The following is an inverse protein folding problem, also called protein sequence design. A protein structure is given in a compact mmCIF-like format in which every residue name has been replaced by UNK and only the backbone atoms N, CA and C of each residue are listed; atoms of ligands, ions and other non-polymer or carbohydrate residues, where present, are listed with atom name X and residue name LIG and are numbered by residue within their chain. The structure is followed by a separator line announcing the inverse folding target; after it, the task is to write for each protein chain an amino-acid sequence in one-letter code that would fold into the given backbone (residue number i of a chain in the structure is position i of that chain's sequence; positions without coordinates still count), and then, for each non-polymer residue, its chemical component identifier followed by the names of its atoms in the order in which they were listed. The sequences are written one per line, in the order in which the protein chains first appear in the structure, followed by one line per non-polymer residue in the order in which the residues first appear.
data_IF_933997840763
#
_entry.id   IF_933997840763
#
_cell.length_a   1.000
_cell.length_b   1.000
_cell.length_c   1.000
_cell.angle_alpha   90.00
_cell.angle_beta   90.00
_cell.angle_gamma   90.00
#
_symmetry.space_group_name_H-M   'P 1'
#
loop_
_entity.id
_entity.type
_entity.pdbx_description
1 polymer ?
#
# COMPACT_ATOMS: atom_id res chain seq x y z
N UNK A 1 -19.92 9.90 2.04
CA UNK A 1 -21.53 9.40 2.00
C UNK A 1 -22.57 10.72 1.84
N UNK A 2 -21.91 11.22 3.25
CA UNK A 2 -23.46 12.67 3.46
C UNK A 2 -23.16 13.78 2.37
N UNK A 3 -21.92 14.06 2.23
CA UNK A 3 -21.50 14.96 1.19
C UNK A 3 -21.57 15.03 0.36
N UNK A 4 -22.08 13.95 -0.43
CA UNK A 4 -22.36 13.79 -1.68
C UNK A 4 -24.01 13.95 -1.83
N UNK A 5 -24.70 13.27 -1.18
CA UNK A 5 -25.97 13.35 -1.00
C UNK A 5 -26.66 14.73 -0.91
N UNK A 6 -25.88 15.80 -0.59
CA UNK A 6 -26.59 17.30 -0.60
C UNK A 6 -26.64 17.58 -1.67
N UNK A 7 -25.39 17.10 -2.40
CA UNK A 7 -24.92 18.26 -4.05
C UNK A 7 -25.38 17.85 -5.16
N UNK A 8 -26.09 16.40 -4.88
CA UNK A 8 -26.92 16.27 -6.04
C UNK A 8 -28.66 15.72 -5.81
N UNK A 9 -28.81 16.36 -6.43
CA UNK A 9 -30.81 16.53 -6.41
C UNK A 9 -31.10 14.88 -7.58
N UNK A 10 -31.56 13.47 -7.43
CA UNK A 10 -31.46 12.62 -8.38
C UNK A 10 -33.25 12.95 -7.93
N UNK A 11 -33.38 11.97 -9.22
CA UNK A 11 -34.90 11.11 -9.05
C UNK A 11 -35.01 10.45 -7.53
N UNK A 12 -35.98 10.05 -7.24
CA UNK A 12 -36.20 9.42 -5.58
C UNK A 12 -35.95 7.87 -6.02
N UNK A 13 -35.99 7.20 -6.85
CA UNK A 13 -35.77 6.01 -7.39
C UNK A 13 -34.39 5.58 -7.48
N UNK A 14 -33.70 6.71 -8.47
CA UNK A 14 -31.68 6.83 -8.77
C UNK A 14 -31.26 6.71 -7.32
N UNK A 15 -31.88 7.91 -6.16
CA UNK A 15 -31.43 7.93 -4.84
C UNK A 15 -31.41 7.02 -4.34
N UNK A 16 -32.60 6.07 -4.09
CA UNK A 16 -32.53 4.61 -2.99
C UNK A 16 -31.74 3.45 -3.50
N UNK A 17 -31.04 3.72 -5.05
CA UNK A 17 -30.14 2.53 -5.53
C UNK A 17 -28.89 3.05 -4.88
N UNK A 18 -28.69 4.44 -5.07
CA UNK A 18 -27.42 5.25 -4.41
C UNK A 18 -26.94 4.83 -3.17
N UNK A 19 -27.91 5.14 -2.64
CA UNK A 19 -27.54 4.79 -0.93
C UNK A 19 -27.84 3.35 -0.79
N UNK A 20 -28.12 2.11 -1.06
CA UNK A 20 -28.19 0.71 -1.02
C UNK A 20 -26.51 0.78 -1.94
N UNK A 21 -26.28 1.13 -2.83
CA UNK A 21 -24.44 0.40 -3.34
C UNK A 21 -23.52 1.43 -2.62
N UNK A 22 -23.77 2.44 -1.51
CA UNK A 22 -23.07 2.91 -0.85
C UNK A 22 -22.79 2.27 0.17
N UNK A 23 -23.85 2.11 0.80
CA UNK A 23 -23.64 0.90 2.12
C UNK A 23 -22.93 -0.23 1.47
N UNK A 24 -23.43 -0.96 0.46
CA UNK A 24 -22.62 -1.73 0.06
C UNK A 24 -21.23 -1.79 0.84
N UNK A 25 -20.66 -0.72 -0.31
CA UNK A 25 -19.29 -0.21 -0.30
C UNK A 25 -18.94 0.07 0.99
N UNK A 26 -19.43 0.98 1.57
CA UNK A 26 -18.89 0.93 3.15
C UNK A 26 -18.36 -0.40 3.90
N UNK A 27 -19.33 -1.58 3.49
CA UNK A 27 -19.27 -3.02 3.74
C UNK A 27 -17.84 -3.35 3.54
N UNK A 28 -18.09 -3.07 2.35
CA UNK A 28 -16.79 -3.83 1.64
C UNK A 28 -15.46 -3.42 1.88
N UNK A 29 -15.36 -1.86 2.21
CA UNK A 29 -14.39 -0.83 2.75
C UNK A 29 -13.76 -1.33 4.57
N UNK A 30 -15.36 -1.76 5.10
CA UNK A 30 -14.69 -2.27 6.48
C UNK A 30 -14.22 -3.41 6.39
N UNK A 31 -14.51 -4.45 5.19
CA UNK A 31 -13.63 -6.13 5.72
C UNK A 31 -12.52 -5.81 4.54
N UNK A 32 -12.07 -4.92 4.11
CA UNK A 32 -10.78 -4.64 3.43
C UNK A 32 -9.70 -4.11 4.66
N UNK A 33 -10.50 -3.63 5.51
CA UNK A 33 -9.75 -2.66 6.47
C UNK A 33 -9.63 -3.85 7.98
N UNK A 34 -10.27 -4.30 8.16
CA UNK A 34 -10.17 -5.75 9.27
C UNK A 34 -9.40 -6.85 8.29
N UNK A 35 -9.29 -6.99 6.94
CA UNK A 35 -8.40 -8.27 6.42
C UNK A 35 -6.94 -7.47 6.63
N UNK A 36 -6.66 -6.21 6.44
CA UNK A 36 -5.33 -5.64 6.65
C UNK A 36 -4.89 -5.24 7.84
N UNK A 37 -5.91 -5.22 9.08
CA UNK A 37 -5.39 -5.39 10.73
C UNK A 37 -5.08 -6.72 10.72
N UNK A 38 -5.60 -7.57 9.93
CA UNK A 38 -5.74 -9.24 10.30
C UNK A 38 -3.90 -9.12 10.22
N UNK A 39 -3.86 -9.06 8.92
CA UNK A 39 -2.39 -9.06 8.25
C UNK A 39 -1.25 -8.81 9.00
N UNK A 40 -1.31 -7.37 9.34
CA UNK A 40 -0.41 -6.59 10.61
C UNK A 40 -0.09 -7.81 11.54
N UNK A 41 -1.32 -8.21 12.16
CA UNK A 41 -1.12 -8.92 13.20
C UNK A 41 -0.57 -9.83 12.89
N UNK A 42 -0.84 -10.85 11.66
CA UNK A 42 -0.23 -12.17 11.24
C UNK A 42 1.53 -11.95 10.99
N UNK A 43 1.35 -11.24 10.42
CA UNK A 43 2.96 -10.64 9.86
C UNK A 43 3.80 -10.55 11.49
N UNK A 44 3.19 -10.23 12.27
CA UNK A 44 3.55 -9.72 13.57
C UNK A 44 4.17 -10.93 14.56
N UNK A 45 3.13 -12.00 14.35
CA UNK A 45 2.75 -13.50 15.00
C UNK A 45 4.08 -14.49 14.03
N UNK A 46 4.98 -14.82 15.29
CA UNK A 46 5.69 -15.93 14.95
C UNK A 46 5.51 -17.37 14.11
N UNK A 47 3.73 -17.56 14.16
CA UNK A 47 3.64 -18.64 14.14
C UNK A 47 3.38 -18.80 12.71
N UNK A 48 3.75 -19.72 11.91
CA UNK A 48 3.50 -19.70 10.55
C UNK A 48 2.20 -20.87 10.47
N UNK A 49 1.10 -20.87 9.82
CA UNK A 49 0.02 -21.64 8.92
C UNK A 49 -0.46 -21.01 7.70
N UNK A 50 -0.06 -21.51 6.89
CA UNK A 50 -0.28 -21.25 5.44
C UNK A 50 -1.49 -20.67 5.07
N UNK A 51 -2.61 -21.68 5.38
CA UNK A 51 -4.21 -22.17 4.89
C UNK A 51 -4.44 -20.36 5.40
N UNK A 52 -4.50 -20.33 6.39
CA UNK A 52 -4.85 -18.94 7.08
C UNK A 52 -5.02 -17.68 6.11
N UNK A 53 -3.36 -17.85 5.77
CA UNK A 53 -2.94 -17.00 4.74
C UNK A 53 -3.51 -17.04 3.03
N UNK A 54 -3.95 -18.30 2.62
CA UNK A 54 -4.70 -18.54 1.33
C UNK A 54 -6.27 -17.54 1.71
N UNK A 55 -7.01 -17.96 2.95
CA UNK A 55 -8.04 -17.97 2.91
C UNK A 55 -8.52 -16.12 2.89
N UNK A 56 -7.40 -15.20 3.60
CA UNK A 56 -7.33 -13.71 3.29
C UNK A 56 -7.15 -13.36 2.14
N UNK A 57 -6.21 -13.85 1.44
CA UNK A 57 -5.97 -13.56 -0.15
C UNK A 57 -7.14 -14.07 -0.74
N UNK A 58 -8.05 -14.83 -1.12
CA UNK A 58 -9.15 -15.36 -1.42
C UNK A 58 -10.12 -14.10 -1.76
N UNK A 59 -10.46 -13.61 -0.18
CA UNK A 59 -11.13 -12.62 0.78
C UNK A 59 -11.03 -11.49 0.03
N UNK A 60 -9.66 -10.94 -0.32
CA UNK A 60 -8.99 -9.26 -0.93
C UNK A 60 -9.25 -9.62 -2.15
N UNK A 61 -8.92 -10.36 -2.89
CA UNK A 61 -9.06 -10.87 -4.60
C UNK A 61 -10.84 -11.32 -5.02
N UNK A 62 -11.43 -11.49 -3.88
CA UNK A 62 -13.07 -11.22 -3.93
C UNK A 62 -13.80 -9.76 -4.16
N UNK A 63 -12.99 -8.96 -3.02
CA UNK A 63 -13.43 -7.62 -2.70
C UNK A 63 -12.99 -6.89 -3.81
N UNK A 64 -11.62 -7.25 -4.21
CA UNK A 64 -10.99 -6.49 -5.37
C UNK A 64 -11.93 -6.38 -6.69
N UNK A 65 -12.16 -7.59 -7.22
CA UNK A 65 -13.59 -7.95 -8.28
C UNK A 65 -14.67 -7.18 -8.24
N UNK A 66 -14.95 -6.98 -6.79
CA UNK A 66 -16.56 -6.51 -6.78
C UNK A 66 -16.17 -4.80 -7.30
N UNK A 67 -15.10 -4.60 -6.72
CA UNK A 67 -14.96 -2.84 -6.26
C UNK A 67 -14.40 -2.75 -8.18
N UNK A 68 -13.76 -3.57 -8.74
CA UNK A 68 -13.81 -3.68 -9.79
C UNK A 68 -15.10 -3.02 -10.95
N UNK A 69 -15.68 -4.39 -10.36
CA UNK A 69 -17.09 -4.90 -11.41
C UNK A 69 -17.71 -3.47 -11.20
N UNK A 70 -18.05 -2.37 -10.03
CA UNK A 70 -18.11 -1.66 -9.96
C UNK A 70 -18.09 -0.32 -10.41
N UNK A 71 -16.78 -0.27 -10.75
CA UNK A 71 -16.32 0.84 -11.00
C UNK A 71 -16.63 0.56 -12.76
N UNK A 72 -16.46 -0.01 -13.55
CA UNK A 72 -16.71 -0.62 -14.61
C UNK A 72 -17.81 -0.05 -15.41
N UNK A 73 -19.26 -0.80 -14.19
CA UNK A 73 -20.37 -0.28 -14.36
C UNK A 73 -20.99 1.27 -13.69
N UNK A 74 -20.20 1.76 -13.01
CA UNK A 74 -20.36 3.52 -12.88
C UNK A 74 -19.56 3.86 -14.28
N UNK A 75 -18.62 3.51 -14.54
CA UNK A 75 -17.92 4.15 -16.16
C UNK A 75 -19.18 4.31 -17.23
N UNK A 76 -20.00 3.22 -17.40
CA UNK A 76 -20.80 3.25 -18.81
C UNK A 76 -22.32 3.29 -18.09
N UNK A 77 -22.36 3.55 -17.11
CA UNK A 77 -23.53 4.30 -17.19
C UNK A 77 -23.97 5.97 -16.79
N UNK A 78 -22.87 6.48 -15.92
CA UNK A 78 -23.01 7.53 -15.63
C UNK A 78 -21.65 8.16 -16.19
N UNK A 79 -21.36 8.59 -17.38
CA UNK A 79 -20.09 9.37 -17.74
C UNK A 79 -19.76 11.15 -17.01
N UNK A 80 -21.27 11.63 -16.90
CA UNK A 80 -21.05 12.83 -16.46
C UNK A 80 -21.16 13.05 -15.05
N UNK A 81 -21.14 12.35 -14.20
CA UNK A 81 -21.17 11.88 -12.50
C UNK A 81 -19.84 11.29 -12.48
N UNK A 82 -19.30 10.87 -13.54
CA UNK A 82 -18.42 9.47 -13.46
C UNK A 82 -17.24 9.88 -12.01
N UNK A 83 -16.93 10.98 -12.24
CA UNK A 83 -15.73 12.11 -11.58
C UNK A 83 -15.74 12.04 -10.08
N UNK A 84 -17.45 12.34 -9.61
CA UNK A 84 -17.50 12.37 -8.16
C UNK A 84 -17.77 11.18 -7.79
N UNK A 85 -18.48 10.29 -8.28
CA UNK A 85 -18.89 8.65 -7.69
C UNK A 85 -17.59 7.41 -8.07
N UNK A 86 -16.78 8.10 -9.01
CA UNK A 86 -15.79 6.68 -9.17
C UNK A 86 -15.02 6.96 -8.19
N UNK A 87 -14.84 8.11 -7.11
CA UNK A 87 -13.81 8.25 -6.49
C UNK A 87 -12.82 7.34 -5.11
N UNK A 88 -14.48 7.42 -4.06
CA UNK A 88 -14.46 6.04 -3.55
C UNK A 88 -14.01 4.92 -3.51
N UNK A 89 -14.34 4.41 -4.88
CA UNK A 89 -14.17 3.12 -5.30
C UNK A 89 -12.65 3.00 -5.76
N UNK A 90 -12.02 4.12 -6.81
CA UNK A 90 -10.90 4.33 -6.76
C UNK A 90 -9.80 4.26 -6.23
N UNK A 91 -9.95 4.93 -5.05
CA UNK A 91 -9.18 4.71 -3.43
C UNK A 91 -8.91 3.58 -2.99
N UNK A 92 -9.65 2.92 -2.99
CA UNK A 92 -9.99 1.41 -2.31
C UNK A 92 -9.68 0.73 -3.14
N UNK A 93 -9.61 0.47 -4.80
CA UNK A 93 -8.97 -0.36 -5.83
C UNK A 93 -7.60 -0.30 -5.67
N UNK A 94 -6.96 1.03 -5.32
CA UNK A 94 -5.59 1.07 -5.19
C UNK A 94 -5.04 0.60 -3.82
N UNK A 95 -6.17 0.68 -2.90
CA UNK A 95 -5.20 0.65 -1.96
C UNK A 95 -5.36 -1.44 -1.24
N UNK A 96 -6.22 -1.68 -2.27
CA UNK A 96 -6.66 -2.87 -1.81
C UNK A 96 -5.42 -3.82 -3.05
N UNK A 97 -5.40 -3.29 -3.83
CA UNK A 97 -4.18 -3.99 -4.89
C UNK A 97 -2.88 -3.61 -4.00
N UNK A 98 -2.59 -2.95 -3.30
CA UNK A 98 -1.35 -2.30 -2.71
C UNK A 98 -1.34 -3.35 -1.23
N UNK A 99 -1.91 -3.91 -0.58
CA UNK A 99 -2.62 -4.68 0.17
C UNK A 99 -1.47 -6.21 -0.43
N UNK A 100 -2.71 -6.54 -1.71
CA UNK A 100 -2.64 -7.51 -2.46
C UNK A 100 -1.04 -8.20 -3.14
N UNK A 101 -0.85 -7.13 -3.29
CA UNK A 101 0.91 -6.65 -4.08
C UNK A 101 1.67 -7.40 -2.61
N UNK A 102 2.24 -6.76 -1.33
CA UNK A 102 3.00 -7.03 -0.21
C UNK A 102 2.52 -8.34 0.07
N UNK A 103 1.17 -8.71 0.33
CA UNK A 103 0.80 -9.78 0.70
C UNK A 103 1.21 -11.34 -0.30
N UNK A 104 1.34 -10.76 -1.48
CA UNK A 104 1.70 -12.11 -2.61
C UNK A 104 3.47 -11.71 -2.64
N UNK A 105 3.74 -11.03 -2.55
CA UNK A 105 5.71 -10.51 -2.56
C UNK A 105 5.71 -11.14 -0.64
N UNK A 106 5.19 -11.33 0.57
CA UNK A 106 5.41 -11.53 1.55
C UNK A 106 5.58 -13.18 1.61
N UNK A 107 4.05 -13.80 1.07
CA UNK A 107 4.34 -14.87 0.81
C UNK A 107 5.32 -16.01 -0.34
N UNK A 108 5.55 -15.19 -1.43
CA UNK A 108 6.27 -15.83 -1.85
C UNK A 108 7.86 -16.20 -1.39
N UNK A 109 7.85 -15.01 -0.43
CA UNK A 109 9.34 -15.00 0.29
C UNK A 109 9.23 -15.68 1.06
N UNK A 110 8.22 -15.91 1.82
CA UNK A 110 8.18 -17.10 2.56
C UNK A 110 8.02 -18.98 2.24
N UNK A 111 7.69 -18.74 0.93
CA UNK A 111 7.69 -20.02 0.21
C UNK A 111 9.21 -20.43 -0.26
N UNK A 112 9.86 -19.44 -0.26
CA UNK A 112 11.51 -19.75 -0.78
C UNK A 112 11.74 -19.46 -2.14
N UNK A 113 11.38 -19.30 -2.74
CA UNK A 113 10.89 -19.16 -4.29
C UNK A 113 11.82 -17.56 -4.57
N UNK A 114 11.60 -17.13 -4.01
CA UNK A 114 12.41 -15.48 -4.57
C UNK A 114 13.36 -14.87 -3.15
N UNK A 115 14.10 -15.47 -2.87
CA UNK A 115 15.36 -15.15 -1.76
C UNK A 115 16.65 -14.23 -2.47
N UNK A 116 15.56 -13.42 -3.67
CA UNK A 116 16.76 -12.55 -3.99
C UNK A 116 16.44 -11.31 -3.49
N UNK A 117 17.82 -10.87 -2.74
CA UNK A 117 17.98 -9.41 -2.33
C UNK A 117 16.86 -8.08 -3.09
N UNK A 118 17.28 -8.15 -4.37
CA UNK A 118 16.33 -7.74 -5.37
C UNK A 118 15.21 -7.09 -5.64
N UNK A 119 14.73 -8.68 -5.16
CA UNK A 119 13.25 -8.82 -5.19
C UNK A 119 12.45 -8.04 -3.46
N UNK A 120 13.23 -8.20 -2.85
CA UNK A 120 12.55 -7.54 -2.04
C UNK A 120 12.94 -5.89 -1.57
N UNK A 121 13.62 -5.42 -2.36
CA UNK A 121 14.18 -3.88 -2.13
C UNK A 121 12.93 -3.42 -3.52
N UNK A 122 13.12 -4.12 -4.80
CA UNK A 122 11.77 -3.66 -5.85
C UNK A 122 10.27 -3.82 -5.33
N UNK A 123 10.01 -4.51 -4.37
CA UNK A 123 8.94 -4.92 -3.60
C UNK A 123 8.26 -4.01 -2.99
N UNK A 124 10.05 -3.27 -1.82
CA UNK A 124 9.83 -2.24 -1.26
C UNK A 124 9.80 -1.30 -2.07
N UNK A 125 10.05 -0.55 -3.31
CA UNK A 125 10.03 0.32 -3.81
C UNK A 125 8.61 0.67 -4.49
N UNK A 126 8.08 -0.31 -4.91
CA UNK A 126 6.47 -0.40 -5.32
C UNK A 126 5.58 0.14 -4.32
N UNK A 127 5.92 -0.55 -2.89
CA UNK A 127 4.75 -0.16 -2.02
C UNK A 127 5.06 1.33 -1.83
N UNK A 128 5.87 1.43 -1.91
CA UNK A 128 6.74 3.43 -1.27
C UNK A 128 5.93 3.94 -2.50
N UNK A 129 6.07 3.76 -3.67
CA UNK A 129 5.49 4.40 -5.23
C UNK A 129 3.86 4.47 -5.18
N UNK A 130 3.03 3.34 -4.90
CA UNK A 130 1.97 3.28 -4.49
C UNK A 130 1.44 3.78 -3.30
N UNK A 131 1.92 3.87 -2.20
CA UNK A 131 1.56 4.51 -1.12
C UNK A 131 1.50 6.50 -1.56
N UNK A 132 2.65 6.36 -2.21
CA UNK A 132 2.17 8.06 -2.61
C UNK A 132 1.19 8.45 -3.52
N UNK A 133 1.11 7.52 -4.21
CA UNK A 133 -0.23 7.53 -5.43
C UNK A 133 -1.34 7.41 -4.85
N UNK A 134 -1.38 6.81 -3.83
CA UNK A 134 -2.68 6.70 -3.31
C UNK A 134 -2.46 8.20 -2.39
N UNK A 135 -1.98 8.84 -1.25
CA UNK A 135 -1.74 9.96 -0.95
C UNK A 135 -2.00 11.18 -1.70
N UNK A 136 -1.37 11.11 -3.30
CA UNK A 136 -1.46 11.98 -4.70
C UNK A 136 -2.64 12.03 -5.15
N UNK A 137 -3.54 11.05 -5.45
CA UNK A 137 -4.93 10.66 -5.82
C UNK A 137 -5.98 11.60 -4.73
N UNK A 138 -5.78 11.37 -3.08
CA UNK A 138 -6.23 11.31 -2.23
C UNK A 138 -6.46 13.48 -2.18
N UNK A 139 -5.07 13.37 -1.83
CA UNK A 139 -4.73 14.83 -2.15
C UNK A 139 -5.54 15.92 -3.48
N UNK A 140 -5.69 15.18 -4.82
CA UNK A 140 -6.28 15.92 -5.97
C UNK A 140 -7.68 15.75 -5.64
N UNK A 141 -8.12 15.23 -5.02
CA UNK A 141 -10.23 15.19 -4.94
C UNK A 141 -10.45 15.62 -3.63
N UNK A 142 -10.00 16.01 -2.65
CA UNK A 142 -9.89 17.05 -1.55
C UNK A 142 -9.61 18.64 -2.62
N UNK A 143 -8.87 18.76 -3.41
CA UNK A 143 -8.51 19.62 -3.94
C UNK A 143 -9.95 20.28 -5.05
N UNK A 144 -10.09 19.37 -5.69
CA UNK A 144 -11.33 19.16 -6.73
C UNK A 144 -12.49 19.31 -5.82
N UNK A 145 -13.00 18.91 -5.13
CA UNK A 145 -14.00 19.57 -4.24
C UNK A 145 -13.85 20.69 -3.82
N UNK A 146 -13.00 21.16 -3.24
CA UNK A 146 -12.88 22.61 -2.83
C UNK A 146 -13.05 23.48 -3.70
N UNK A 147 -12.70 23.61 -5.15
CA UNK A 147 -12.95 24.40 -6.52
C UNK A 147 -14.23 23.91 -6.73
N UNK A 148 -15.21 23.53 -6.28
CA UNK A 148 -16.83 22.72 -6.50
C UNK A 148 -17.75 23.56 -5.55
N UNK A 149 -16.91 23.52 -4.46
CA UNK A 149 -17.71 24.56 -3.17
C UNK A 149 -17.63 25.42 -3.00
N UNK A 150 -16.79 26.19 -3.34
CA UNK A 150 -16.23 27.62 -3.70
C UNK A 150 -15.42 27.81 -2.02
N UNK A 151 -14.71 28.75 -1.90
CA UNK A 151 -14.18 28.72 -0.26
C UNK A 151 -15.30 29.64 0.46
N UNK A 152 -15.80 28.64 0.70
CA UNK A 152 -17.19 29.40 1.79
C UNK A 152 -16.80 28.76 3.62
N UNK A 153 -16.59 29.29 4.25
CA UNK A 153 -15.96 28.96 5.39
C UNK A 153 -17.49 28.13 6.10
N UNK A 154 -17.57 26.58 5.22
CA UNK A 154 -18.28 25.45 6.22
C UNK A 154 -17.25 24.46 6.90
N UNK A 155 -18.03 23.88 8.19
CA UNK A 155 -17.39 22.76 8.43
C UNK A 155 -16.84 22.05 7.50
N UNK A 156 -17.70 21.60 6.61
CA UNK A 156 -17.11 20.78 5.20
C UNK A 156 -14.99 21.32 4.68
N UNK A 157 -15.15 22.66 4.50
CA UNK A 157 -13.52 23.00 4.56
C UNK A 157 -12.51 22.75 5.43
N UNK A 158 -13.22 22.64 6.75
CA UNK A 158 -12.26 22.72 7.58
C UNK A 158 -11.82 21.13 7.86
N UNK A 159 -12.89 20.51 7.99
CA UNK A 159 -12.66 18.76 7.54
C UNK A 159 -11.70 18.03 6.45
N UNK A 160 -11.84 19.28 5.30
CA UNK A 160 -11.11 18.65 3.87
C UNK A 160 -9.53 19.17 4.23
N UNK A 161 -9.10 20.53 4.81
CA UNK A 161 -8.18 20.71 5.41
C UNK A 161 -7.65 20.07 6.50
N UNK A 162 -7.86 19.75 7.38
CA UNK A 162 -7.27 18.48 8.50
C UNK A 162 -7.12 17.06 7.71
N UNK A 163 -7.43 16.61 7.10
CA UNK A 163 -7.30 15.42 5.91
C UNK A 163 -6.40 16.10 4.99
N UNK A 164 -6.10 17.03 4.86
CA UNK A 164 -4.63 17.42 3.31
C UNK A 164 -3.59 17.37 4.62
N UNK A 165 -3.88 18.62 5.54
CA UNK A 165 -2.83 18.58 6.41
C UNK A 165 -2.10 17.38 6.79
N UNK A 166 -3.07 15.99 7.24
CA UNK A 166 -2.91 14.71 7.55
C UNK A 166 -2.35 14.16 6.90
N UNK A 167 -2.66 14.03 5.56
CA UNK A 167 -1.86 13.48 4.15
C UNK A 167 -0.39 13.96 3.48
N UNK A 168 -0.88 15.19 3.92
CA UNK A 168 0.83 16.16 3.80
C UNK A 168 1.67 15.73 4.81
N UNK A 169 1.55 15.12 6.60
CA UNK A 169 2.63 15.42 7.51
C UNK A 169 2.98 13.54 6.90
N UNK A 170 2.17 12.66 6.31
CA UNK A 170 1.72 11.69 6.58
C UNK A 170 2.71 11.20 5.42
N UNK A 171 2.91 11.62 4.10
CA UNK A 171 3.90 11.90 2.80
C UNK A 171 5.07 12.43 3.67
N UNK A 172 5.15 13.54 4.11
CA UNK A 172 6.39 14.21 4.64
C UNK A 172 7.59 13.25 5.47
N UNK A 173 6.38 12.50 6.35
CA UNK A 173 7.38 11.06 7.12
C UNK A 173 7.52 10.12 6.59
N UNK A 174 6.99 9.74 5.81
CA UNK A 174 7.11 8.33 4.87
C UNK A 174 8.35 8.90 3.89
N UNK A 175 8.83 10.30 3.39
CA UNK A 175 10.08 10.63 2.75
C UNK A 175 10.73 10.81 3.68
N UNK A 176 11.15 11.23 4.56
CA UNK A 176 11.94 11.40 5.64
C UNK A 176 12.52 10.09 5.96
N UNK A 177 11.70 9.03 6.06
CA UNK A 177 11.80 7.52 6.71
C UNK A 177 12.58 6.87 5.41
N UNK A 178 12.41 7.04 4.03
CA UNK A 178 13.39 6.91 2.88
C UNK A 178 14.61 7.56 2.79
N UNK A 179 14.90 8.37 3.08
CA UNK A 179 15.73 9.52 3.29
C UNK A 179 17.12 9.02 4.09
N UNK A 180 16.19 8.44 5.02
CA UNK A 180 17.24 7.68 6.26
C UNK A 180 17.71 6.36 5.59
N UNK A 181 16.40 6.05 5.34
CA UNK A 181 17.49 4.59 5.05
C UNK A 181 18.50 4.74 3.89
N UNK A 182 17.92 5.83 2.66
CA UNK A 182 19.00 5.36 2.24
C UNK A 182 20.38 5.82 2.75
N UNK A 183 20.49 6.98 3.42
CA UNK A 183 21.69 7.55 4.03
C UNK A 183 22.03 6.36 5.31
N UNK A 184 21.66 5.32 5.69
CA UNK A 184 22.01 4.24 6.20
C UNK A 184 22.60 2.89 5.80
N UNK A 185 21.67 3.29 4.75
CA UNK A 185 22.79 2.41 2.95
C UNK A 185 24.23 2.62 3.10
N UNK A 186 24.03 4.30 2.44
CA UNK A 186 25.41 5.00 2.08
C UNK A 186 26.26 5.11 3.90
N UNK A 187 26.16 5.40 4.75
CA UNK A 187 27.00 4.99 5.78
C UNK A 187 27.32 3.42 5.56
N UNK A 188 26.62 2.55 5.79
CA UNK A 188 27.42 1.32 5.81
C UNK A 188 28.00 0.87 4.58
N UNK A 189 27.87 0.98 3.15
CA UNK A 189 28.72 1.03 2.09
C UNK A 189 30.31 1.66 2.28
N UNK A 190 29.80 3.29 2.42
CA UNK A 190 31.39 3.96 2.70
C UNK A 190 32.20 3.75 4.04
N UNK A 191 31.68 2.64 4.89
CA UNK A 191 32.54 2.12 6.53
C UNK A 191 32.95 0.64 6.17
N UNK A 192 32.09 0.23 5.43
CA UNK A 192 32.59 -1.53 5.34
C UNK A 192 32.88 -1.38 3.77
N UNK A 193 34.05 -2.64 3.74
CA UNK A 193 34.84 -2.86 2.21
C UNK A 193 34.08 -3.46 1.46
N UNK A 194 33.96 -3.69 0.98
CA UNK A 194 33.54 -4.82 -0.40
C UNK A 194 34.29 -6.02 -0.17
N UNK A 195 33.67 -7.56 0.27
CA UNK A 195 34.41 -9.00 0.38
C UNK A 195 34.48 -9.39 -1.22
N UNK A 196 36.21 -9.31 -0.88
CA UNK A 196 37.49 -9.81 -2.16
C UNK A 196 36.25 -11.12 -2.76
N UNK A 197 36.34 -11.74 -4.13
CA UNK A 197 35.67 -12.99 -4.44
C UNK A 197 36.52 -13.71 -3.64
N UNK A 198 38.02 -14.06 -3.25
CA UNK A 198 39.04 -14.57 -2.79
C UNK A 198 39.08 -14.71 -1.53
N UNK A 199 38.01 -13.52 -1.16
CA UNK A 199 37.80 -14.00 0.38
C UNK A 199 36.26 -14.67 0.78
N UNK A 200 35.52 -14.93 0.41
CA UNK A 200 34.50 -16.04 -0.22
C UNK A 200 34.55 -17.39 -0.19
N UNK A 201 35.17 -17.74 -1.28
CA UNK A 201 35.74 -18.95 -1.14
C UNK A 201 36.44 -19.62 -0.09
N UNK A 202 37.09 -18.83 0.62
CA UNK A 202 37.95 -18.95 2.03
C UNK A 202 36.67 -19.17 3.09
N UNK A 203 35.64 -18.95 2.94
CA UNK A 203 34.41 -18.87 4.09
C UNK A 203 33.38 -19.83 3.79
N UNK A 204 33.51 -21.62 2.96
CA UNK A 204 32.44 -22.29 2.83
C UNK A 204 31.17 -21.26 2.07
N UNK A 205 31.26 -20.49 1.75
CA UNK A 205 30.22 -19.93 0.52
C UNK A 205 28.80 -19.23 1.43
N UNK A 206 28.79 -19.72 3.05
CA UNK A 206 27.35 -19.86 3.63
C UNK A 206 27.45 -18.27 4.48
N UNK A 207 25.91 -18.19 4.81
CA UNK A 207 26.23 -17.01 5.90
C UNK A 207 26.30 -17.68 6.89
N UNK A 208 26.74 -17.07 8.31
CA UNK A 208 26.87 -17.26 9.69
C UNK A 208 25.03 -17.17 10.20
N UNK A 209 24.47 -16.23 9.97
CA UNK A 209 23.48 -15.27 10.22
C UNK A 209 22.28 -16.26 9.55
N UNK A 210 22.05 -16.64 8.43
CA UNK A 210 21.02 -16.91 6.95
C UNK A 210 21.51 -18.01 6.57
N UNK A 211 22.50 -18.97 6.81
CA UNK A 211 22.95 -20.17 6.23
C UNK A 211 22.56 -20.27 5.08
N UNK A 212 22.52 -19.20 4.33
CA UNK A 212 22.44 -18.83 2.70
C UNK A 212 23.64 -18.71 2.17
N UNK A 213 23.66 -19.26 0.66
CA UNK A 213 24.97 -18.94 0.17
C UNK A 213 24.92 -17.20 -0.21
N UNK A 214 26.13 -17.00 -0.55
CA UNK A 214 26.07 -15.27 -0.18
C UNK A 214 26.69 -15.13 -1.94
N UNK A 215 26.23 -14.55 -2.73
CA UNK A 215 26.91 -13.52 -3.93
C UNK A 215 27.02 -12.07 -3.62
N UNK A 216 27.04 -11.11 -2.94
CA UNK A 216 27.75 -9.95 -2.71
C UNK A 216 27.92 -10.32 -1.14
N UNK A 217 28.86 -10.06 -0.56
CA UNK A 217 28.92 -9.68 0.90
C UNK A 217 29.95 -8.37 0.90
N UNK A 218 29.59 -8.37 2.59
CA UNK A 218 30.45 -7.27 2.99
C UNK A 218 31.25 -7.62 4.38
N UNK A 219 32.27 -7.08 4.43
CA UNK A 219 33.37 -7.50 5.27
C UNK A 219 33.25 -6.27 6.14
N UNK A 220 33.24 -6.87 7.91
CA UNK A 220 33.50 -5.97 8.90
C UNK A 220 34.78 -5.56 9.49
N UNK A 221 35.46 -4.90 9.84
CA UNK A 221 36.89 -4.83 11.05
C UNK A 221 37.25 -5.69 11.84
N UNK A 222 35.95 -6.38 11.83
CA UNK A 222 36.43 -8.02 12.68
C UNK A 222 36.86 -8.99 12.31
N UNK A 223 36.68 -8.95 10.64
CA UNK A 223 36.63 -9.93 9.96
C UNK A 223 35.72 -10.30 9.40
N UNK A 224 34.14 -10.76 10.02
CA UNK A 224 33.30 -11.66 9.58
C UNK A 224 32.52 -11.01 8.51
N UNK A 225 32.13 -11.98 7.41
CA UNK A 225 31.75 -11.43 6.25
C UNK A 225 30.22 -12.06 6.31
N UNK A 226 29.34 -10.57 5.85
CA UNK A 226 27.71 -10.76 5.92
C UNK A 226 27.40 -10.64 4.39
N UNK A 227 26.11 -11.11 4.53
CA UNK A 227 24.95 -10.93 3.10
C UNK A 227 25.04 -9.57 3.34
N UNK A 228 24.80 -8.39 2.17
CA UNK A 228 24.78 -7.11 1.96
C UNK A 228 23.10 -6.76 2.52
#
# INVERSE_FOLDING_TARGET
LFFIMVVVQPEWEESVVWILLYIFYGFLSLFSLLCRDRHEMLLAAAEYRVKDHIRIAILLGVICILDAMMLITCFLTLKDLFIFLSFEPSIILIETLQTLIRYVGNVLEIVGISQNELYSDILTYIDFGADILVILVSMSYYVHILMLQGISFNLIVFVVLLNIRSGIVNLHSKIKRFSQRRESEDSINNRLKDATPDDLKKLEDSCVICREPMLKAKKMPCGHIFHR
#
